data_IF_217310158055
#
_entry.id   IF_217310158055
#
_cell.length_a   1.000
_cell.length_b   1.000
_cell.length_c   1.000
_cell.angle_alpha   90.00
_cell.angle_beta   90.00
_cell.angle_gamma   90.00
#
_symmetry.space_group_name_H-M   'P 1'
#
loop_
_entity.id
_entity.type
_entity.pdbx_description
1 polymer ?
#
# COMPACT_ATOMS: atom_id res chain seq x y z
N UNK A 1 -0.67 -13.18 -15.44
CA UNK A 1 -1.11 -12.00 -16.15
C UNK A 1 -2.40 -11.97 -15.21
N UNK A 2 -4.12 -12.63 -15.28
CA UNK A 2 -4.82 -12.31 -14.78
C UNK A 2 -5.21 -12.17 -13.72
N UNK A 3 -4.54 -12.77 -12.72
CA UNK A 3 -4.14 -12.65 -11.02
C UNK A 3 -3.81 -11.32 -10.95
N UNK A 4 -2.71 -11.01 -11.42
CA UNK A 4 -2.13 -9.74 -11.22
C UNK A 4 -3.15 -8.74 -11.53
N UNK A 5 -4.00 -8.47 -12.69
CA UNK A 5 -5.12 -7.70 -13.33
C UNK A 5 -5.85 -7.68 -11.93
N UNK A 6 -6.94 -8.77 -11.70
CA UNK A 6 -7.29 -8.80 -10.58
C UNK A 6 -6.95 -8.45 -9.44
N UNK A 7 -5.93 -8.62 -9.05
CA UNK A 7 -5.38 -8.36 -7.21
C UNK A 7 -4.88 -7.36 -7.99
N UNK A 8 -4.75 -6.05 -8.94
CA UNK A 8 -4.93 -5.17 -8.75
C UNK A 8 -6.29 -4.20 -8.81
N UNK A 9 -7.48 -4.43 -9.53
CA UNK A 9 -8.44 -3.97 -9.77
C UNK A 9 -8.85 -3.96 -8.28
N UNK A 10 -8.73 -5.51 -7.36
CA UNK A 10 -9.20 -5.37 -5.74
C UNK A 10 -8.70 -4.53 -4.75
N UNK A 11 -7.44 -3.97 -5.34
CA UNK A 11 -6.69 -3.07 -4.37
C UNK A 11 -7.10 -2.04 -4.34
N UNK A 12 -7.08 -1.47 -5.63
CA UNK A 12 -7.65 -0.25 -6.31
C UNK A 12 -9.04 -0.28 -5.19
N UNK A 13 -9.98 -1.29 -5.31
CA UNK A 13 -11.24 -1.20 -4.63
C UNK A 13 -11.51 -0.60 -3.08
N UNK A 14 -10.06 -0.89 -2.53
CA UNK A 14 -10.08 -1.51 -0.98
C UNK A 14 -9.22 0.15 -1.01
N UNK A 15 -8.46 0.75 -2.09
CA UNK A 15 -7.84 2.05 -1.53
C UNK A 15 -9.21 2.86 -1.78
N UNK A 16 -10.15 2.88 -2.54
CA UNK A 16 -11.07 3.79 -2.72
C UNK A 16 -12.03 3.62 -1.72
N UNK A 17 -12.56 2.83 -1.32
CA UNK A 17 -12.97 2.36 -0.06
C UNK A 17 -12.22 3.02 1.33
N UNK A 18 -11.36 2.86 1.55
CA UNK A 18 -10.71 3.47 2.43
C UNK A 18 -10.87 4.95 2.05
N UNK A 19 -10.49 5.88 1.13
CA UNK A 19 -10.93 7.31 0.84
C UNK A 19 -11.95 7.56 0.79
N UNK A 20 -13.26 6.98 0.50
CA UNK A 20 -14.54 7.71 0.75
C UNK A 20 -15.19 7.10 1.57
N UNK A 21 -15.08 5.73 2.20
CA UNK A 21 -15.31 5.16 3.01
C UNK A 21 -15.30 5.69 4.36
N UNK A 22 -13.89 5.88 4.69
CA UNK A 22 -13.22 5.73 6.19
C UNK A 22 -13.17 8.08 6.15
N UNK A 23 -12.09 7.95 5.09
CA UNK A 23 -11.19 9.63 4.90
C UNK A 23 -12.41 10.63 5.25
N UNK A 24 -13.02 10.61 4.16
CA UNK A 24 -14.40 11.24 3.78
C UNK A 24 -15.29 11.39 5.09
N UNK A 25 -15.35 10.85 5.87
CA UNK A 25 -16.36 10.53 7.14
C UNK A 25 -15.76 10.89 8.33
N UNK A 26 -14.34 11.06 8.43
CA UNK A 26 -14.11 11.28 9.21
C UNK A 26 -13.39 12.68 9.40
N UNK A 27 -13.41 13.22 8.09
CA UNK A 27 -13.04 14.61 7.80
C UNK A 27 -14.14 15.30 8.21
N UNK A 28 -15.65 14.71 8.00
CA UNK A 28 -16.84 15.32 8.57
C UNK A 28 -16.84 15.72 9.47
N UNK A 29 -16.48 14.61 10.47
CA UNK A 29 -16.50 14.29 12.17
C UNK A 29 -15.92 15.48 12.71
N UNK A 30 -15.32 16.31 12.62
CA UNK A 30 -14.30 17.49 13.09
C UNK A 30 -14.30 17.52 14.68
N UNK A 31 -15.43 16.88 15.82
CA UNK A 31 -15.61 16.81 16.88
C UNK A 31 -15.02 15.89 17.50
N UNK A 32 -14.65 14.90 16.49
CA UNK A 32 -14.23 13.28 16.73
C UNK A 32 -12.50 12.95 16.48
N UNK A 33 -12.74 13.61 15.68
CA UNK A 33 -10.68 13.39 14.74
C UNK A 33 -10.34 14.52 14.61
N UNK A 34 -9.07 14.89 15.16
CA UNK A 34 -8.05 15.81 15.20
C UNK A 34 -7.69 15.91 13.33
N UNK A 35 -7.40 16.95 12.71
CA UNK A 35 -6.53 17.01 11.45
C UNK A 35 -4.89 16.32 12.00
N UNK A 36 -4.57 16.61 12.79
CA UNK A 36 -2.86 15.13 13.61
C UNK A 36 -3.44 13.97 13.49
N UNK A 37 -4.80 13.56 13.98
CA UNK A 37 -5.02 12.33 14.10
C UNK A 37 -5.13 11.81 13.11
N UNK A 38 -5.95 12.36 12.04
CA UNK A 38 -6.12 11.58 10.45
C UNK A 38 -4.78 11.24 10.02
N UNK A 39 -3.84 12.90 10.18
CA UNK A 39 -2.52 12.55 9.60
C UNK A 39 -1.94 11.29 9.67
N UNK A 40 -2.01 10.97 11.00
CA UNK A 40 -1.05 10.02 11.57
C UNK A 40 -1.87 8.44 11.33
N UNK A 41 -3.36 8.45 11.38
CA UNK A 41 -3.72 7.32 11.10
C UNK A 41 -3.40 6.93 9.40
N UNK A 42 -4.04 8.13 8.31
CA UNK A 42 -4.30 7.57 7.04
C UNK A 42 -2.54 7.98 6.28
N UNK A 43 -1.58 8.42 7.22
CA UNK A 43 -0.50 9.19 6.11
C UNK A 43 -0.95 9.61 4.37
N UNK A 44 -0.09 9.31 3.77
CA UNK A 44 -0.12 9.36 2.30
C UNK A 44 -1.34 8.54 1.41
N UNK A 45 -2.14 7.83 1.74
CA UNK A 45 -2.67 6.67 1.54
C UNK A 45 -3.62 7.17 0.08
N UNK A 46 -4.13 8.51 0.51
CA UNK A 46 -4.53 9.11 -0.72
C UNK A 46 -3.93 9.52 -2.25
N UNK A 47 -2.65 9.97 -1.73
CA UNK A 47 -1.04 9.39 -3.05
C UNK A 47 -1.13 8.35 -3.69
N UNK A 48 -0.91 7.40 -2.60
CA UNK A 48 -1.15 5.88 -3.40
C UNK A 48 -2.31 5.67 -3.98
N UNK A 49 -2.98 5.92 -3.73
CA UNK A 49 -4.39 5.60 -5.00
C UNK A 49 -4.90 6.18 -5.48
N UNK A 50 -4.36 7.56 -5.86
CA UNK A 50 -4.33 8.33 -7.19
C UNK A 50 -3.12 7.50 -7.73
N UNK A 51 -1.50 7.53 -7.29
CA UNK A 51 -0.99 6.67 -8.00
C UNK A 51 -1.14 5.46 -9.05
N UNK A 52 -1.66 4.65 -7.97
CA UNK A 52 -2.31 3.01 -7.79
C UNK A 52 -3.02 3.26 -9.41
N UNK A 53 -4.40 4.35 -8.91
CA UNK A 53 -5.56 4.70 -10.19
C UNK A 53 -4.33 4.22 -11.75
N UNK A 54 -3.68 5.45 -11.74
CA UNK A 54 -3.06 5.67 -12.56
C UNK A 54 -1.91 4.35 -13.22
N UNK A 55 -1.43 3.74 -12.44
CA UNK A 55 -1.08 2.26 -12.84
C UNK A 55 -1.75 1.52 -13.53
N UNK A 56 -2.95 1.05 -12.63
CA UNK A 56 -3.84 0.14 -13.00
C UNK A 56 -4.64 0.92 -14.55
N UNK A 57 -4.49 2.15 -14.66
CA UNK A 57 -5.36 2.71 -16.14
C UNK A 57 -4.68 2.10 -17.18
N UNK A 58 -3.00 2.26 -17.14
CA UNK A 58 -1.74 1.94 -18.11
C UNK A 58 -1.93 0.41 -18.15
N UNK A 59 -1.88 -0.15 -16.95
CA UNK A 59 -1.33 -1.89 -16.96
C UNK A 59 -2.95 -2.54 -17.83
N UNK A 60 -4.07 -1.94 -17.45
CA UNK A 60 -5.18 -1.95 -18.38
C UNK A 60 -5.21 -1.98 -20.22
N UNK A 61 -4.25 -0.97 -20.24
CA UNK A 61 -4.20 -0.79 -21.78
C UNK A 61 -3.59 -1.81 -22.17
N UNK A 62 -2.66 -2.30 -21.52
CA UNK A 62 -1.46 -3.15 -22.07
C UNK A 62 -1.88 -4.91 -21.93
N UNK A 63 -3.17 -4.34 -20.86
CA UNK A 63 -3.78 -6.10 -21.03
C UNK A 63 -4.78 -6.64 -22.65
N UNK A 64 -4.30 -7.38 -23.41
CA UNK A 64 -4.69 -8.29 -24.75
C UNK A 64 -5.64 -8.95 -23.50
N UNK A 65 -7.07 -8.77 -24.02
CA UNK A 65 -8.49 -9.94 -23.12
C UNK A 65 -8.60 -10.55 -24.00
N UNK A 66 -8.00 -10.93 -25.22
CA UNK A 66 -8.27 -12.10 -26.13
C UNK A 66 -7.13 -13.42 -25.64
N UNK A 67 -6.63 -12.50 -25.90
CA UNK A 67 -4.81 -13.51 -25.78
C UNK A 67 -4.72 -13.04 -24.37
N UNK A 68 -4.58 -13.55 -23.10
CA UNK A 68 -4.19 -12.45 -22.04
C UNK A 68 -2.81 -13.03 -22.06
N UNK A 69 -1.94 -14.33 -22.41
CA UNK A 69 -0.58 -14.60 -21.89
C UNK A 69 0.42 -13.18 -22.88
N UNK A 70 -0.18 -12.56 -24.14
CA UNK A 70 0.86 -11.94 -24.62
C UNK A 70 0.45 -10.50 -24.21
N UNK A 71 -0.44 -10.40 -23.02
CA UNK A 71 -0.21 -8.75 -22.23
C UNK A 71 1.08 -8.80 -22.13
N UNK A 72 2.15 -7.11 -22.71
CA UNK A 72 3.22 -6.45 -22.25
C UNK A 72 3.29 -5.91 -21.30
N UNK A 73 3.21 -6.76 -19.63
CA UNK A 73 2.94 -5.42 -18.75
C UNK A 73 3.95 -5.30 -18.08
N UNK A 74 5.40 -5.98 -18.42
CA UNK A 74 6.70 -5.54 -17.18
C UNK A 74 6.99 -3.97 -18.25
N UNK A 75 6.36 -3.57 -18.93
CA UNK A 75 6.83 -2.20 -19.29
C UNK A 75 6.26 -1.04 -18.79
N UNK A 76 4.93 -1.26 -18.43
CA UNK A 76 4.45 -0.56 -17.16
C UNK A 76 4.61 -0.40 -15.89
N UNK A 77 5.63 -1.57 -14.99
CA UNK A 77 6.09 -1.15 -13.88
C UNK A 77 6.89 -0.91 -13.81
N UNK A 78 8.00 -0.60 -15.02
CA UNK A 78 9.60 0.38 -14.84
C UNK A 78 9.00 1.66 -15.82
N UNK A 79 7.95 1.85 -15.85
CA UNK A 79 7.42 3.53 -16.01
C UNK A 79 6.68 4.27 -14.92
N UNK A 80 6.59 3.46 -14.03
CA UNK A 80 5.75 3.57 -12.67
C UNK A 80 6.79 3.63 -11.52
N UNK A 81 8.27 3.18 -11.95
CA UNK A 81 8.92 2.81 -10.75
C UNK A 81 8.91 3.58 -9.82
N UNK A 82 9.02 4.98 -9.80
CA UNK A 82 9.50 6.01 -9.01
C UNK A 82 8.18 6.12 -8.35
N UNK A 83 7.24 6.16 -8.82
CA UNK A 83 5.97 5.90 -8.45
C UNK A 83 5.59 5.41 -7.11
N UNK A 84 6.51 4.53 -7.28
CA UNK A 84 6.37 3.65 -5.96
C UNK A 84 7.21 3.85 -4.74
N UNK A 85 7.43 4.94 -5.28
CA UNK A 85 8.63 5.27 -3.15
C UNK A 85 7.82 6.08 -2.14
N UNK A 86 6.17 6.40 -2.34
CA UNK A 86 5.60 6.98 -1.86
C UNK A 86 5.29 6.25 -1.00
N UNK A 87 5.22 4.59 -1.04
CA UNK A 87 5.34 3.34 -0.26
C UNK A 87 6.02 3.80 1.00
N UNK A 88 7.15 3.96 0.90
CA UNK A 88 8.39 3.80 1.96
C UNK A 88 7.75 5.35 3.00
N UNK A 89 7.57 6.27 2.87
CA UNK A 89 6.64 6.86 3.48
C UNK A 89 5.51 6.27 4.25
N UNK A 90 4.37 5.93 3.32
CA UNK A 90 3.48 4.88 4.12
C UNK A 90 4.02 3.80 5.20
N UNK A 91 4.71 3.04 4.80
CA UNK A 91 5.47 2.23 5.19
C UNK A 91 5.99 3.09 7.12
N UNK A 92 6.93 3.67 6.60
CA UNK A 92 7.35 4.09 7.83
C UNK A 92 6.21 4.89 8.74
N UNK A 93 5.20 4.88 8.54
CA UNK A 93 4.39 5.93 9.34
C UNK A 93 3.30 5.01 9.62
N UNK A 94 2.84 3.39 8.87
CA UNK A 94 2.18 2.47 9.94
C UNK A 94 2.05 2.35 10.90
N UNK A 95 3.15 2.08 11.83
CA UNK A 95 3.31 1.16 12.79
C UNK A 95 3.30 2.63 14.00
N UNK A 96 2.79 3.90 13.56
CA UNK A 96 2.09 5.07 14.07
C UNK A 96 0.92 5.00 14.00
N UNK A 97 0.39 5.13 12.99
CA UNK A 97 -0.82 4.95 12.75
C UNK A 97 -1.88 3.46 13.62
N UNK A 98 -1.31 2.28 13.61
CA UNK A 98 -1.26 1.26 14.24
C UNK A 98 -1.67 1.52 15.87
N UNK A 99 -0.63 2.29 16.68
CA UNK A 99 -0.92 2.57 17.95
C UNK A 99 -1.61 3.85 17.73
N UNK A 100 -1.82 4.61 17.08
CA UNK A 100 -3.13 5.95 17.18
C UNK A 100 -4.70 5.12 17.27
N UNK A 101 -5.10 4.35 15.94
CA UNK A 101 -5.93 3.56 16.25
C UNK A 101 -6.35 2.49 17.58
N UNK A 102 -4.91 1.55 17.72
CA UNK A 102 -5.32 1.02 18.77
C UNK A 102 -5.88 1.98 19.99
N UNK A 103 -5.62 2.59 20.21
CA UNK A 103 -5.61 4.15 21.07
C UNK A 103 -7.03 4.60 21.25
N UNK A 104 -7.79 4.94 19.71
CA UNK A 104 -8.96 5.05 19.02
C UNK A 104 -10.00 3.92 19.65
N UNK A 105 -9.80 2.69 19.35
CA UNK A 105 -10.73 1.07 19.33
C UNK A 105 -10.67 1.31 20.77
N UNK A 106 -10.07 1.48 21.88
CA UNK A 106 -10.45 1.60 23.68
C UNK A 106 -11.90 1.88 23.65
N UNK A 107 -12.10 3.42 23.19
CA UNK A 107 -13.14 3.94 22.85
C UNK A 107 -14.88 3.27 22.21
N UNK A 108 -15.60 3.27 22.90
CA UNK A 108 -17.06 2.60 22.10
C UNK A 108 -17.07 3.28 20.97
N UNK A 109 -17.34 4.61 20.83
CA UNK A 109 -17.54 5.90 20.05
C UNK A 109 -16.62 5.87 18.95
N UNK A 110 -15.39 5.34 18.98
CA UNK A 110 -14.51 5.05 17.51
C UNK A 110 -14.77 3.91 16.65
N UNK A 111 -15.41 2.41 17.90
CA UNK A 111 -15.65 1.03 17.40
C UNK A 111 -16.97 1.20 16.74
N UNK A 112 -18.17 1.68 16.76
CA UNK A 112 -19.05 2.20 16.37
C UNK A 112 -18.96 2.82 15.23
N UNK A 113 -18.14 3.49 15.27
CA UNK A 113 -18.21 4.87 14.25
C UNK A 113 -17.53 4.02 12.64
N UNK A 114 -16.03 3.13 12.75
CA UNK A 114 -15.56 2.91 12.39
C UNK A 114 -16.33 1.24 11.60
N UNK A 115 -16.78 1.10 12.14
CA UNK A 115 -18.05 -0.13 12.02
C UNK A 115 -19.27 0.62 11.19
N UNK A 116 -20.10 1.05 11.79
CA UNK A 116 -20.44 2.18 10.27
C UNK A 116 -20.22 2.53 9.38
N UNK A 117 -19.11 3.18 9.24
CA UNK A 117 -18.60 3.42 8.16
C UNK A 117 -18.61 2.01 6.83
N UNK A 118 -17.81 1.11 7.40
CA UNK A 118 -18.09 -0.18 7.34
C UNK A 118 -19.06 -0.75 6.69
N UNK A 119 -20.35 -0.68 6.56
CA UNK A 119 -21.47 -1.09 6.65
C UNK A 119 -21.97 -0.59 5.47
N UNK A 120 -21.88 1.14 5.59
CA UNK A 120 -22.46 2.51 4.46
C UNK A 120 -21.68 1.95 3.08
N UNK A 121 -20.01 1.92 3.64
CA UNK A 121 -19.56 1.49 2.00
C UNK A 121 -19.77 -0.06 1.87
N UNK A 122 -20.05 -0.97 2.32
CA UNK A 122 -20.53 -2.53 1.72
C UNK A 122 -18.97 -2.77 2.12
N UNK A 123 -17.97 -2.70 2.63
CA UNK A 123 -17.01 -3.11 2.77
C UNK A 123 -16.55 -4.84 3.45
N UNK A 124 -16.29 -5.81 3.14
CA UNK A 124 -16.13 -6.87 3.27
C UNK A 124 -15.91 -6.92 4.66
N UNK A 125 -16.01 -8.18 5.65
CA UNK A 125 -16.11 -7.74 6.96
C UNK A 125 -14.48 -8.02 7.72
N UNK A 126 -13.76 -7.12 7.35
CA UNK A 126 -12.02 -6.78 7.90
C UNK A 126 -12.66 -5.37 8.39
N UNK A 127 -11.54 -5.38 9.54
CA UNK A 127 -11.21 -3.96 10.25
C UNK A 127 -10.29 -3.11 9.76
N UNK A 128 -10.87 -1.68 10.08
CA UNK A 128 -10.08 -0.61 9.12
C UNK A 128 -8.40 -1.06 9.40
N UNK A 129 -7.65 -1.41 10.40
CA UNK A 129 -6.18 -2.04 10.82
C UNK A 129 -6.23 -2.62 9.36
N UNK A 130 -7.04 -3.91 9.14
CA UNK A 130 -6.07 -4.63 8.33
C UNK A 130 -6.42 -3.70 6.85
N UNK A 131 -7.64 -3.29 6.53
CA UNK A 131 -7.33 -2.07 5.45
C UNK A 131 -6.08 -1.45 5.10
N UNK A 132 -6.02 -0.97 6.11
CA UNK A 132 -4.56 -0.17 6.47
C UNK A 132 -3.31 -1.01 5.81
N UNK A 133 -3.24 -2.00 6.23
CA UNK A 133 -2.01 -2.92 6.08
C UNK A 133 -1.76 -3.22 4.47
N UNK A 134 -3.04 -3.33 3.82
CA UNK A 134 -2.43 -3.46 2.23
C UNK A 134 -2.38 -3.00 1.70
N UNK A 135 -1.60 -1.51 1.58
CA UNK A 135 -0.91 -1.12 0.84
C UNK A 135 0.72 -1.78 0.86
N UNK A 136 0.98 -2.09 2.22
CA UNK A 136 2.08 -2.34 2.69
C UNK A 136 2.55 -3.97 2.29
N UNK A 137 1.35 -4.77 2.33
CA UNK A 137 1.48 -6.04 2.05
C UNK A 137 1.33 -6.15 0.01
N UNK A 138 0.99 -5.31 -0.47
CA UNK A 138 0.98 -5.01 -2.11
C UNK A 138 2.35 -4.75 -1.95
N UNK A 139 2.89 -3.70 -1.60
CA UNK A 139 4.56 -3.06 -1.81
C UNK A 139 5.40 -4.73 -2.19
N UNK A 140 5.42 -5.35 -0.94
CA UNK A 140 5.82 -6.99 -0.89
C UNK A 140 5.38 -8.07 -1.95
N UNK A 141 4.10 -7.96 -2.51
CA UNK A 141 3.86 -8.80 -3.04
C UNK A 141 4.26 -8.74 -5.15
N UNK A 142 4.45 -7.59 -5.38
CA UNK A 142 5.08 -7.11 -6.73
C UNK A 142 5.90 -8.35 -7.37
N UNK A 143 6.98 -8.39 -6.33
CA UNK A 143 8.57 -9.12 -6.63
C UNK A 143 8.13 -10.50 -6.69
N UNK A 144 7.11 -10.88 -5.99
CA UNK A 144 6.29 -12.35 -6.04
C UNK A 144 5.55 -12.75 -7.25
N UNK A 145 4.87 -11.76 -7.81
CA UNK A 145 4.32 -12.06 -8.94
C UNK A 145 4.93 -11.96 -9.80
N UNK A 146 5.75 -10.73 -10.18
CA UNK A 146 6.93 -10.78 -11.12
C UNK A 146 7.60 -11.90 -11.51
N UNK A 147 8.27 -12.49 -9.92
CA UNK A 147 8.73 -13.72 -10.14
C UNK A 147 8.17 -14.73 -10.88
N UNK A 148 6.91 -15.27 -10.17
CA UNK A 148 6.09 -16.57 -10.83
C UNK A 148 6.05 -16.34 -12.69
N UNK A 149 5.75 -14.56 -12.82
CA UNK A 149 5.49 -14.19 -14.25
C UNK A 149 6.55 -14.41 -15.28
N UNK A 150 8.07 -13.96 -14.64
CA UNK A 150 8.89 -14.53 -15.41
C UNK A 150 9.36 -15.90 -15.49
N UNK A 151 9.00 -16.82 -15.13
CA UNK A 151 8.98 -17.93 -14.79
C UNK A 151 8.18 -18.88 -16.26
N UNK A 152 7.12 -18.39 -16.24
CA UNK A 152 6.63 -18.53 -17.50
C UNK A 152 6.43 -17.89 -18.45
N UNK A 153 7.35 -17.01 -18.90
CA UNK A 153 7.71 -15.96 -20.09
C UNK A 153 9.33 -16.66 -20.43
N UNK A 154 8.69 -17.40 -22.07
CA UNK A 154 9.77 -17.45 -22.77
C UNK A 154 10.68 -16.13 -23.31
N UNK A 155 11.81 -16.72 -23.65
CA UNK A 155 13.40 -15.96 -23.48
C UNK A 155 12.57 -15.26 -24.86
N UNK A 156 12.07 -15.71 -26.07
CA UNK A 156 11.62 -14.97 -27.73
C UNK A 156 10.71 -14.47 -27.11
N UNK A 157 9.66 -13.91 -25.62
CA UNK A 157 8.61 -13.08 -25.88
C UNK A 157 8.66 -11.88 -25.47
N UNK A 158 8.41 -11.29 -26.78
CA UNK A 158 8.36 -9.89 -26.67
C UNK A 158 8.90 -8.84 -24.97
N UNK A 159 8.04 -9.05 -23.99
CA UNK A 159 8.04 -8.84 -22.70
C UNK A 159 9.64 -9.29 -21.87
N UNK A 160 9.57 -10.51 -22.22
CA UNK A 160 10.55 -11.12 -21.38
C UNK A 160 11.54 -10.01 -20.35
N UNK A 161 12.46 -9.20 -21.09
CA UNK A 161 13.15 -8.73 -20.79
C UNK A 161 12.97 -7.27 -19.93
N UNK A 162 11.62 -6.78 -19.91
CA UNK A 162 10.99 -6.35 -19.73
C UNK A 162 10.74 -6.45 -18.08
N UNK A 163 9.77 -7.72 -18.52
CA UNK A 163 9.43 -8.69 -16.78
C UNK A 163 10.80 -8.74 -15.43
N UNK A 164 11.91 -9.43 -16.76
CA UNK A 164 13.04 -9.36 -15.95
C UNK A 164 13.56 -7.92 -15.21
N UNK A 165 13.40 -7.01 -15.43
CA UNK A 165 13.64 -5.13 -15.52
C UNK A 165 12.92 -5.34 -14.03
N UNK A 166 11.68 -5.71 -14.73
CA UNK A 166 10.50 -4.71 -13.73
C UNK A 166 10.61 -5.58 -12.06
N UNK A 167 10.78 -6.89 -12.34
CA UNK A 167 11.15 -7.92 -11.49
C UNK A 167 12.49 -7.57 -10.40
N UNK A 168 13.26 -7.28 -10.72
CA UNK A 168 14.70 -6.19 -10.51
C UNK A 168 14.17 -4.81 -9.82
N UNK A 169 13.43 -4.33 -10.80
CA UNK A 169 13.06 -2.68 -9.93
C UNK A 169 11.85 -2.95 -8.66
N UNK A 170 11.25 -3.52 -8.68
CA UNK A 170 10.05 -4.00 -7.84
C UNK A 170 11.13 -4.88 -6.54
N UNK A 171 12.03 -5.28 -6.76
CA UNK A 171 12.87 -6.09 -5.55
C UNK A 171 13.27 -5.42 -5.23
N UNK A 172 14.56 -4.21 -5.77
CA UNK A 172 14.90 -2.86 -5.14
C UNK A 172 13.72 -2.04 -3.99
N UNK A 173 12.51 -1.79 -4.74
CA UNK A 173 11.69 -1.02 -4.35
C UNK A 173 11.48 -1.43 -2.89
N UNK A 174 11.28 -2.86 -2.83
CA UNK A 174 10.66 -3.27 -1.82
C UNK A 174 11.61 -3.49 -0.43
N UNK A 175 13.28 -3.52 -1.14
CA UNK A 175 14.54 -3.88 -0.52
C UNK A 175 14.54 -2.30 0.29
N UNK A 176 14.51 -1.14 -0.53
CA UNK A 176 14.60 -0.07 0.21
C UNK A 176 13.72 0.67 0.93
N UNK A 177 12.79 0.38 0.88
CA UNK A 177 11.08 0.36 2.20
C UNK A 177 12.18 -0.20 3.37
N UNK A 178 12.31 -1.86 3.11
CA UNK A 178 12.09 -2.47 4.50
C UNK A 178 13.55 -1.93 5.24
N UNK A 179 14.47 -1.34 4.33
CA UNK A 179 15.67 -1.10 4.98
C UNK A 179 15.86 0.46 5.47
N UNK A 180 15.16 1.53 5.00
CA UNK A 180 14.94 2.85 5.41
C UNK A 180 13.84 2.60 7.16
N UNK A 181 12.83 1.36 7.05
CA UNK A 181 12.42 1.26 7.91
C UNK A 181 13.06 1.07 9.38
N UNK A 182 14.14 -0.22 9.00
CA UNK A 182 14.94 -0.59 10.01
C UNK A 182 15.66 0.43 10.18
N UNK A 183 16.93 1.37 9.48
CA UNK A 183 17.06 2.80 9.76
C UNK A 183 16.30 3.50 10.79
N UNK A 184 15.18 3.87 10.43
CA UNK A 184 14.27 4.37 11.45
C UNK A 184 14.21 4.20 13.17
N UNK A 185 13.81 2.33 12.68
CA UNK A 185 13.90 1.70 14.21
C UNK A 185 15.24 1.81 14.73
N UNK A 186 16.34 1.43 13.97
CA UNK A 186 17.93 1.79 14.90
C UNK A 186 18.07 3.11 15.45
N UNK A 187 18.01 3.98 14.70
CA UNK A 187 17.76 5.49 14.94
C UNK A 187 16.85 5.47 16.58
N UNK A 188 15.79 5.44 16.22
CA UNK A 188 14.46 5.53 17.98
C UNK A 188 15.36 4.53 18.78
N UNK A 189 15.94 2.99 18.64
CA UNK A 189 16.32 2.06 19.21
C UNK A 189 17.53 3.16 20.14
N UNK A 190 18.77 3.97 19.35
CA UNK A 190 20.00 4.32 19.95
C UNK A 190 19.33 6.05 20.84
N UNK A 191 18.32 6.22 20.68
CA UNK A 191 17.29 7.72 20.93
C UNK A 191 17.37 7.53 22.11
N UNK A 192 15.91 6.05 23.04
CA UNK A 192 16.02 5.23 24.13
C UNK A 192 17.08 5.26 24.90
N UNK A 193 18.09 4.11 23.90
CA UNK A 193 19.20 3.86 25.03
C UNK A 193 19.71 5.31 25.08
N UNK A 194 20.17 5.86 24.55
CA UNK A 194 20.54 7.48 25.52
C UNK A 194 20.05 7.81 25.65
N UNK A 195 18.68 8.13 26.48
CA UNK A 195 17.87 8.61 27.32
C UNK A 195 18.13 7.47 28.57
N UNK A 196 18.03 6.14 28.58
CA UNK A 196 18.13 5.14 29.34
C UNK A 196 19.29 5.21 30.42
N UNK A 197 20.36 5.96 29.70
CA UNK A 197 21.75 6.17 30.35
C UNK A 197 21.48 7.44 31.11
N UNK A 198 21.89 6.40 33.04
CA UNK A 198 21.65 7.96 33.83
C UNK A 198 22.84 8.33 33.66
N UNK A 199 22.75 9.85 33.85
CA UNK A 199 24.35 10.79 33.79
C UNK A 199 24.86 10.96 32.58
N UNK A 200 24.38 11.33 31.41
CA UNK A 200 25.17 11.70 30.55
C UNK A 200 25.76 13.47 30.79
#
# INVERSE_FOLDING_TARGET
>A
IQEIMNTERIYIKHLKDICEGYIRQCRKHTGMFTPAQLSTIFGNIEDIYKSQRKFLKDLEKLYNKEEPHLSEIGSCFLQHQEGFAIYSEYCNNHPGACLELCNLMKHSKYRHFFEACRLLQQMIDIAIDGFLLTPVQKICKYPLQLAELLKYTTQDHSDYNNIKAAYEAMKNVACLINERKRRLESIDKIARWQVSIVNW
#
